data_IF_142985899908
#
_entry.id   IF_142985899908
#
_cell.length_a   1.000
_cell.length_b   1.000
_cell.length_c   1.000
_cell.angle_alpha   90.00
_cell.angle_beta   90.00
_cell.angle_gamma   90.00
#
_symmetry.space_group_name_H-M   'P 1'
#
loop_
_entity.id
_entity.type
_entity.pdbx_description
1 polymer ?
#
# COMPACT_ATOMS: atom_id res chain seq x y z
N UNK A 1 -4.66 14.92 0.19
CA UNK A 1 -5.17 13.12 0.70
C UNK A 1 -6.28 12.73 -0.52
N UNK A 2 -5.94 12.22 -1.89
CA UNK A 2 -7.36 11.38 -2.15
C UNK A 2 -7.49 10.40 -1.64
N UNK A 3 -9.22 10.42 -1.78
CA UNK A 3 -10.13 9.70 -1.23
C UNK A 3 -11.29 8.84 -2.28
N UNK A 4 -11.39 7.77 -2.70
CA UNK A 4 -12.36 7.20 -3.72
C UNK A 4 -12.81 6.46 -3.00
N UNK A 5 -14.16 6.33 -2.78
CA UNK A 5 -15.23 5.36 -2.44
C UNK A 5 -15.52 4.77 -4.03
N UNK A 6 -15.62 3.21 -3.94
CA UNK A 6 -16.57 2.42 -4.79
C UNK A 6 -15.37 2.80 -6.35
N UNK A 7 -13.90 2.28 -6.27
CA UNK A 7 -12.98 3.06 -6.98
C UNK A 7 -13.04 2.16 -8.30
N UNK A 8 -13.22 0.55 -8.04
CA UNK A 8 -13.03 -0.49 -8.96
C UNK A 8 -14.57 -0.61 -9.16
N UNK A 9 -14.92 -0.43 -10.97
CA UNK A 9 -15.55 -0.49 -11.15
C UNK A 9 -15.99 -1.85 -12.35
N UNK A 10 -14.79 -2.46 -12.77
CA UNK A 10 -14.49 -3.41 -13.20
C UNK A 10 -15.27 -4.83 -12.26
N UNK A 11 -16.23 -5.03 -12.78
CA UNK A 11 -16.89 -6.56 -11.31
C UNK A 11 -16.37 -7.80 -11.42
N UNK A 12 -15.29 -8.10 -13.02
CA UNK A 12 -14.66 -9.42 -13.14
C UNK A 12 -13.30 -8.95 -11.92
N UNK A 13 -12.86 -7.90 -12.02
CA UNK A 13 -11.49 -7.73 -11.08
C UNK A 13 -12.08 -8.02 -9.96
N UNK A 14 -13.05 -7.13 -9.32
CA UNK A 14 -13.55 -7.46 -8.17
C UNK A 14 -13.61 -8.98 -7.42
N UNK A 15 -14.11 -9.68 -8.63
CA UNK A 15 -14.40 -11.22 -7.82
C UNK A 15 -13.16 -12.06 -8.10
N UNK A 16 -12.24 -11.48 -8.84
CA UNK A 16 -11.10 -12.18 -8.82
C UNK A 16 -10.18 -11.86 -7.64
N UNK A 17 -10.04 -10.74 -6.94
CA UNK A 17 -9.20 -10.37 -5.92
C UNK A 17 -10.42 -10.71 -4.75
N UNK A 18 -11.76 -10.90 -4.86
CA UNK A 18 -12.19 -11.37 -3.59
C UNK A 18 -11.62 -12.78 -3.63
N UNK A 19 -11.63 -13.93 -5.01
CA UNK A 19 -11.34 -15.24 -5.19
C UNK A 19 -10.00 -15.60 -5.08
N UNK A 20 -9.25 -14.70 -4.96
CA UNK A 20 -7.72 -15.13 -5.36
C UNK A 20 -7.41 -15.55 -3.55
N UNK A 21 -7.00 -16.57 -3.84
CA UNK A 21 -6.67 -17.63 -2.17
C UNK A 21 -5.20 -17.11 -2.14
N UNK A 22 -4.06 -16.94 -3.12
CA UNK A 22 -2.76 -16.24 -3.63
C UNK A 22 -2.57 -15.04 -2.46
N UNK A 23 -3.51 -13.90 -2.67
CA UNK A 23 -3.08 -12.78 -1.98
C UNK A 23 -2.75 -12.55 -1.17
N UNK A 24 -2.47 -13.42 0.37
CA UNK A 24 -2.21 -13.12 1.49
C UNK A 24 -1.29 -13.63 2.00
N UNK A 25 -0.63 -14.58 0.66
CA UNK A 25 0.72 -15.42 0.60
C UNK A 25 2.09 -14.62 0.48
N UNK A 26 1.92 -13.99 -0.20
CA UNK A 26 2.82 -12.85 0.02
C UNK A 26 3.31 -12.17 1.10
N UNK A 27 4.62 -12.61 1.18
CA UNK A 27 5.21 -11.86 2.63
C UNK A 27 6.30 -10.96 2.47
N UNK A 28 6.27 -10.20 2.73
CA UNK A 28 7.35 -9.30 3.16
C UNK A 28 6.91 -8.43 1.69
N UNK A 29 7.69 -7.32 1.28
CA UNK A 29 7.98 -6.12 0.50
C UNK A 29 8.33 -7.01 -0.81
N UNK A 30 7.09 -6.31 -2.00
CA UNK A 30 7.59 -6.36 -3.84
C UNK A 30 7.73 -5.74 -4.26
N UNK A 31 8.50 -5.84 -5.37
CA UNK A 31 8.99 -5.25 -6.36
C UNK A 31 8.37 -5.39 -7.90
N UNK A 32 7.91 -4.50 -8.60
CA UNK A 32 7.54 -4.75 -10.18
C UNK A 32 8.13 -3.50 -10.83
N UNK A 33 8.87 -3.41 -12.09
CA UNK A 33 8.91 -2.79 -12.82
C UNK A 33 7.89 -2.49 -13.79
N UNK A 34 6.43 -2.33 -13.24
CA UNK A 34 5.38 -1.58 -14.27
C UNK A 34 5.36 -2.85 -15.49
N UNK A 35 3.65 -2.41 -16.14
CA UNK A 35 3.69 -3.07 -17.61
C UNK A 35 4.19 -2.52 -18.44
N UNK A 36 5.21 -1.34 -18.63
CA UNK A 36 6.22 -1.28 -19.31
C UNK A 36 7.30 -2.28 -19.37
N UNK A 37 7.67 -3.04 -18.39
CA UNK A 37 9.03 -3.89 -18.56
C UNK A 37 8.50 -5.02 -18.12
N UNK A 38 7.34 -5.65 -17.91
CA UNK A 38 6.62 -7.04 -17.35
C UNK A 38 5.63 -6.70 -17.02
N UNK A 39 4.85 -7.98 -17.18
CA UNK A 39 3.39 -8.49 -17.66
C UNK A 39 2.64 -8.49 -16.50
N UNK A 40 1.43 -7.82 -16.20
CA UNK A 40 0.60 -7.83 -14.65
C UNK A 40 0.16 -9.08 -14.84
N UNK A 41 1.14 -10.74 -14.33
CA UNK A 41 0.50 -11.42 -14.59
C UNK A 41 0.23 -12.07 -13.34
N UNK A 42 0.14 -11.34 -12.25
CA UNK A 42 -0.56 -11.73 -10.79
C UNK A 42 -1.65 -10.85 -10.51
N UNK A 43 -2.29 -11.32 -9.43
CA UNK A 43 -3.54 -10.31 -9.18
C UNK A 43 -3.29 -8.97 -8.70
N UNK A 44 -2.29 -9.33 -8.06
CA UNK A 44 -1.77 -7.84 -7.54
C UNK A 44 -1.40 -7.16 -8.34
N UNK A 45 -0.03 -7.50 -9.26
CA UNK A 45 0.19 -6.34 -10.61
C UNK A 45 -1.13 -5.86 -11.67
N UNK A 46 -2.08 -7.04 -11.85
CA UNK A 46 -3.53 -6.66 -12.45
C UNK A 46 -3.69 -5.30 -11.56
N UNK A 47 -3.88 -5.55 -10.42
CA UNK A 47 -4.21 -4.30 -9.66
C UNK A 47 -3.83 -2.91 -9.81
N UNK A 48 -2.68 -3.22 -9.39
CA UNK A 48 -1.55 -1.87 -8.99
C UNK A 48 -1.76 -1.52 -10.89
N UNK A 49 -1.96 -2.35 -11.96
CA UNK A 49 -1.93 -1.74 -13.29
C UNK A 49 -3.53 -1.44 -13.80
N UNK A 50 -4.53 -1.71 -12.71
CA UNK A 50 -5.77 -0.83 -13.03
C UNK A 50 -5.66 0.22 -11.86
N UNK A 51 -4.92 0.19 -10.78
CA UNK A 51 -5.28 1.95 -10.56
C UNK A 51 -4.26 3.13 -11.26
N UNK A 52 -2.90 2.48 -11.74
CA UNK A 52 -1.94 3.46 -12.05
C UNK A 52 -2.00 3.56 -13.71
N UNK A 53 -2.62 2.55 -14.19
CA UNK A 53 -2.74 2.83 -15.94
C UNK A 53 -3.37 3.40 -16.59
N UNK A 54 -4.56 3.35 -17.09
CA UNK A 54 -5.57 3.97 -17.74
C UNK A 54 -6.50 4.91 -16.63
N UNK A 55 -6.64 4.24 -15.82
CA UNK A 55 -7.50 4.53 -14.38
C UNK A 55 -6.64 5.41 -13.83
N UNK A 56 -5.65 5.82 -13.46
CA UNK A 56 -4.92 6.61 -12.60
C UNK A 56 -5.89 7.91 -12.36
N UNK A 57 -6.39 8.24 -10.99
CA UNK A 57 -6.74 9.42 -10.13
C UNK A 57 -5.28 10.64 -10.00
N UNK A 58 -4.40 10.20 -10.70
CA UNK A 58 -3.41 11.20 -10.21
C UNK A 58 -2.49 11.18 -11.46
N UNK A 59 -2.20 12.90 -12.02
CA UNK A 59 -1.21 13.37 -12.76
C UNK A 59 0.04 12.32 -12.98
N UNK A 60 0.45 12.03 -14.54
CA UNK A 60 1.66 10.65 -14.95
C UNK A 60 2.81 11.43 -13.65
N UNK A 61 3.06 10.49 -13.00
CA UNK A 61 4.48 10.54 -12.32
C UNK A 61 5.74 9.67 -13.32
N UNK A 62 6.94 10.28 -13.23
CA UNK A 62 8.22 9.39 -13.78
C UNK A 62 8.31 8.37 -12.91
N UNK A 63 7.64 7.02 -13.02
CA UNK A 63 7.93 6.02 -11.82
C UNK A 63 8.70 4.69 -12.58
N UNK A 64 9.57 4.39 -11.89
CA UNK A 64 10.42 3.14 -12.07
C UNK A 64 9.49 1.73 -11.86
N UNK A 65 8.79 1.71 -10.79
CA UNK A 65 8.20 0.86 -10.68
C UNK A 65 7.55 1.25 -9.05
N UNK A 66 6.88 -0.12 -8.81
CA UNK A 66 5.78 -0.37 -7.66
C UNK A 66 6.28 -1.38 -6.61
N UNK A 67 6.77 -0.67 -5.69
CA UNK A 67 7.11 -1.68 -3.86
C UNK A 67 5.53 -1.84 -3.66
N UNK A 68 5.08 -3.16 -3.05
CA UNK A 68 3.41 -3.50 -2.62
C UNK A 68 3.74 -4.35 -1.55
N UNK A 69 3.44 -4.45 -0.73
CA UNK A 69 3.20 -5.48 0.20
C UNK A 69 1.30 -5.97 0.91
N UNK A 70 1.19 -6.30 1.48
CA UNK A 70 -0.60 -7.02 2.04
C UNK A 70 0.18 -6.66 3.35
N UNK A 71 -0.91 -5.44 4.43
CA UNK A 71 -1.24 -5.20 5.28
C UNK A 71 -2.41 -6.34 6.04
N UNK A 72 -1.77 -6.68 7.12
CA UNK A 72 -3.21 -7.82 7.96
C UNK A 72 -2.48 -7.26 9.54
N UNK A 73 -3.62 -6.79 10.29
CA UNK A 73 -3.29 -6.82 11.09
C UNK A 73 -4.89 -6.94 12.18
N UNK A 74 -4.83 -7.55 13.33
CA UNK A 74 -6.00 -8.52 13.88
C UNK A 74 -5.56 -8.47 15.78
N UNK A 75 -6.81 -8.61 15.79
CA UNK A 75 -7.17 -8.46 17.47
C UNK A 75 -6.40 -10.15 18.04
N UNK A 76 -6.01 -11.08 17.29
CA UNK A 76 -5.75 -12.67 17.52
C UNK A 76 -4.28 -12.73 17.16
N UNK A 77 -3.41 -11.63 16.56
CA UNK A 77 -1.92 -12.13 16.43
C UNK A 77 -0.86 -10.57 17.28
N UNK A 78 -0.02 -11.14 17.15
CA UNK A 78 1.09 -9.91 17.82
C UNK A 78 0.73 -8.89 16.88
N UNK A 79 0.31 -8.67 15.45
CA UNK A 79 0.64 -7.40 15.05
C UNK A 79 -1.37 -6.87 14.80
N UNK A 80 -1.73 -5.95 15.89
CA UNK A 80 -2.49 -5.52 16.08
C UNK A 80 -2.77 -4.09 15.51
N UNK A 81 -1.49 -3.70 15.13
CA UNK A 81 -1.31 -2.10 15.13
C UNK A 81 -0.14 -1.67 14.07
N UNK A 82 0.44 -0.48 13.28
CA UNK A 82 0.83 -0.61 12.87
C UNK A 82 1.56 1.18 13.19
N UNK A 83 2.50 1.30 13.65
CA UNK A 83 3.26 2.48 14.61
C UNK A 83 3.25 3.72 13.46
N UNK A 84 3.40 4.69 14.41
CA UNK A 84 3.74 5.98 13.73
C UNK A 84 5.27 6.06 12.52
N UNK A 85 5.04 6.31 11.57
CA UNK A 85 6.59 5.80 10.23
C UNK A 85 5.95 6.91 9.33
N UNK A 86 6.72 7.36 8.10
CA UNK A 86 6.48 7.60 6.76
C UNK A 86 7.20 6.62 5.82
N UNK A 87 7.18 6.15 5.15
CA UNK A 87 7.77 5.40 4.30
C UNK A 87 8.89 6.45 3.35
N UNK A 88 10.06 5.04 3.45
CA UNK A 88 11.68 5.59 2.63
C UNK A 88 11.80 4.29 2.35
N UNK A 89 13.01 4.38 1.90
CA UNK A 89 13.91 2.71 1.64
C UNK A 89 14.56 2.93 2.98
N UNK A 90 13.93 1.84 3.49
CA UNK A 90 14.67 1.38 5.03
C UNK A 90 16.00 1.11 4.88
N UNK A 91 16.49 -0.36 3.69
CA UNK A 91 17.67 -0.45 3.40
C UNK A 91 18.80 1.02 3.33
N UNK A 92 18.47 1.99 2.71
CA UNK A 92 19.13 3.13 2.74
C UNK A 92 19.56 3.68 3.20
N UNK A 93 18.43 4.01 4.04
CA UNK A 93 18.36 4.68 5.66
C UNK A 93 18.96 4.11 6.79
N UNK A 94 19.15 2.45 6.87
CA UNK A 94 19.76 2.15 8.02
C UNK A 94 21.60 2.05 7.41
N UNK A 95 21.95 2.17 6.43
CA UNK A 95 23.02 2.26 5.75
C UNK A 95 23.65 3.65 6.15
N UNK A 96 23.02 5.01 5.43
CA UNK A 96 23.42 6.12 5.58
C UNK A 96 22.81 7.07 6.05
N UNK A 97 21.69 7.04 7.12
CA UNK A 97 20.87 8.03 7.41
C UNK A 97 19.98 8.89 6.86
N UNK A 98 20.61 8.99 5.36
CA UNK A 98 19.58 9.22 4.22
C UNK A 98 18.28 8.89 4.14
N UNK A 99 17.27 9.88 3.81
CA UNK A 99 15.98 9.67 3.59
C UNK A 99 15.82 9.80 2.33
N UNK A 100 15.48 8.42 1.34
CA UNK A 100 14.83 8.60 0.50
C UNK A 100 13.61 8.04 0.35
N UNK A 101 12.59 8.62 -0.36
CA UNK A 101 11.08 8.45 -0.01
C UNK A 101 10.66 8.23 -1.65
N UNK A 102 9.38 7.38 -1.59
CA UNK A 102 8.42 7.41 -2.70
C UNK A 102 7.74 8.38 -3.36
N UNK A 103 6.99 8.81 -4.18
CA UNK A 103 6.88 9.81 -5.01
C UNK A 103 5.33 9.57 -4.14
N UNK A 104 4.34 8.58 -4.19
CA UNK A 104 3.31 8.87 -3.82
C UNK A 104 3.06 7.10 -3.16
N UNK A 105 2.42 7.02 -1.85
CA UNK A 105 1.49 5.82 -1.79
C UNK A 105 0.44 5.83 -1.48
N UNK A 106 -0.21 4.58 -2.00
CA UNK A 106 -1.67 3.90 -2.30
C UNK A 106 -1.60 2.62 -1.05
N UNK A 107 -3.01 3.41 -0.45
CA UNK A 107 -3.70 2.23 -0.03
C UNK A 107 -4.87 1.30 -0.63
N UNK A 108 -5.21 0.55 -0.99
CA UNK A 108 -6.80 -0.21 -1.59
C UNK A 108 -6.91 -0.97 -0.17
N UNK A 109 -8.43 -1.51 -0.40
CA UNK A 109 -9.44 -2.57 0.35
C UNK A 109 -10.47 -3.16 -0.06
N UNK A 110 -9.40 -3.82 -1.22
CA UNK A 110 -10.21 -4.86 -1.59
C UNK A 110 -11.24 -6.38 -1.09
N UNK A 111 -11.02 -6.07 0.37
CA UNK A 111 -12.26 -6.96 0.98
C UNK A 111 -13.45 -6.33 1.92
N UNK A 112 -14.77 -6.90 2.90
CA UNK A 112 -15.02 -6.42 3.70
C UNK A 112 -14.34 -6.63 4.84
N UNK A 113 -14.07 -5.40 5.88
CA UNK A 113 -13.40 -5.74 6.98
C UNK A 113 -14.34 -5.04 8.15
N UNK A 114 -14.89 -6.27 8.80
CA UNK A 114 -16.03 -6.03 10.24
C UNK A 114 -14.80 -6.27 11.21
N UNK A 115 -14.46 -4.90 11.48
CA UNK A 115 -13.70 -4.62 12.28
C UNK A 115 -13.66 -3.49 13.33
N UNK A 116 -13.48 -3.57 14.74
CA UNK A 116 -13.44 -1.97 15.77
C UNK A 116 -11.73 -1.60 15.59
N UNK A 117 -11.62 -0.70 15.35
CA UNK A 117 -10.49 0.01 15.39
C UNK A 117 -9.67 0.00 13.64
N UNK A 118 -8.62 0.02 13.98
CA UNK A 118 -7.94 -0.53 12.29
C UNK A 118 -7.79 0.91 11.69
N UNK A 119 -8.62 2.00 11.96
CA UNK A 119 -8.29 3.35 11.00
C UNK A 119 -6.75 3.53 10.83
N UNK A 120 -6.76 3.96 9.30
CA UNK A 120 -5.31 4.58 8.72
C UNK A 120 -5.51 5.97 9.25
N UNK A 121 -4.73 6.71 10.09
CA UNK A 121 -4.55 7.67 10.31
C UNK A 121 -3.21 8.39 9.25
N UNK A 122 -3.25 9.21 8.80
CA UNK A 122 -2.14 10.04 8.77
C UNK A 122 -2.18 11.68 8.43
N UNK A 123 -1.01 12.29 9.12
CA UNK A 123 -0.53 13.85 9.74
C UNK A 123 -0.22 14.47 8.71
N UNK A 124 -1.04 15.14 7.86
CA UNK A 124 -0.31 16.17 7.25
C UNK A 124 0.67 17.41 7.52
N UNK A 125 -0.05 17.75 8.58
CA UNK A 125 0.69 18.88 9.63
C UNK A 125 1.57 17.81 10.79
N UNK A 126 2.40 16.92 10.01
CA UNK A 126 3.36 16.64 11.46
C UNK A 126 2.28 15.98 12.51
N UNK A 127 3.37 14.68 13.30
CA UNK A 127 2.76 14.03 14.41
C UNK A 127 2.28 14.63 15.22
N UNK A 128 2.59 16.02 15.46
CA UNK A 128 1.69 16.72 16.68
C UNK A 128 0.10 17.22 16.21
N UNK A 129 0.27 17.54 14.87
CA UNK A 129 -1.39 17.43 13.98
C UNK A 129 -2.03 17.18 13.78
N UNK A 130 -3.39 17.17 13.99
CA UNK A 130 -4.78 16.41 14.15
C UNK A 130 -4.66 15.78 12.57
N UNK A 131 -5.05 14.35 12.56
CA UNK A 131 -5.15 13.45 11.85
C UNK A 131 -5.93 13.58 10.83
N UNK A 132 -5.74 13.22 9.68
CA UNK A 132 -6.88 12.78 8.78
C UNK A 132 -6.93 11.38 8.48
N UNK A 133 -8.76 10.56 9.82
CA UNK A 133 -8.93 9.33 10.24
C UNK A 133 -9.46 9.05 8.89
N UNK A 134 -9.25 7.27 8.36
CA UNK A 134 -10.06 6.74 7.60
C UNK A 134 -10.29 5.61 7.75
N UNK A 135 -11.34 4.73 7.42
CA UNK A 135 -11.90 3.49 8.09
C UNK A 135 -11.58 2.69 6.81
N UNK A 136 -11.50 1.61 7.09
CA UNK A 136 -10.82 0.21 5.93
C UNK A 136 -11.97 -0.22 5.35
N UNK A 137 -12.90 1.06 4.55
CA UNK A 137 -13.72 0.47 3.86
C UNK A 137 -13.42 -0.29 2.31
N UNK A 138 -14.34 -1.56 1.94
CA UNK A 138 -14.66 -1.98 0.56
C UNK A 138 -14.77 -1.51 -0.66
N UNK A 139 -13.59 -1.44 -1.32
CA UNK A 139 -13.61 -1.36 -2.71
C UNK A 139 -13.16 0.39 -2.53
N UNK A 140 -12.22 0.97 -1.14
CA UNK A 140 -11.78 2.66 -1.32
C UNK A 140 -10.42 1.84 -1.12
N UNK A 141 -10.53 3.27 -2.68
CA UNK A 141 -8.66 3.73 -3.01
C UNK A 141 -8.40 4.72 -1.93
N UNK A 142 -6.96 5.09 -1.76
CA UNK A 142 -6.91 6.16 -0.54
C UNK A 142 -4.90 6.17 -0.96
N UNK A 143 -4.92 7.76 -1.73
CA UNK A 143 -3.56 8.27 -1.99
C UNK A 143 -3.49 8.96 -1.33
N UNK A 144 -1.77 9.24 -0.98
CA UNK A 144 -1.08 10.09 -0.29
C UNK A 144 0.67 10.30 -0.48
N UNK A 145 1.05 11.39 -0.29
CA UNK A 145 2.40 11.38 -0.13
C UNK A 145 3.08 10.91 1.00
N UNK A 146 3.13 9.18 1.04
CA UNK A 146 3.31 8.46 2.23
C UNK A 146 4.74 8.95 2.72
N UNK A 147 5.66 9.27 1.82
CA UNK A 147 7.27 9.60 2.08
C UNK A 147 7.39 10.98 2.95
N UNK A 148 6.11 11.89 2.83
CA UNK A 148 6.01 13.43 3.74
C UNK A 148 5.25 13.49 4.59
N UNK A 149 4.13 12.52 4.85
CA UNK A 149 3.12 12.50 6.34
C UNK A 149 3.46 11.04 7.01
N UNK A 150 3.52 11.72 7.97
CA UNK A 150 3.63 10.34 9.09
C UNK A 150 2.20 9.67 8.86
N UNK A 151 2.23 8.71 8.83
CA UNK A 151 1.04 7.71 8.93
C UNK A 151 0.74 6.31 9.96
N UNK A 152 -0.14 5.92 10.74
CA UNK A 152 0.13 4.68 11.08
C UNK A 152 -1.26 4.12 10.44
N UNK A 153 -1.64 3.50 11.58
CA UNK A 153 -2.43 1.94 11.56
C UNK A 153 -2.93 1.63 13.20
N UNK A 154 -4.19 2.42 13.70
CA UNK A 154 -4.43 2.36 14.85
C UNK A 154 -4.74 0.85 15.47
N UNK A 155 -4.69 0.73 16.40
CA UNK A 155 -5.29 -0.76 16.98
C UNK A 155 -6.15 -1.16 16.56
N UNK A 156 -5.87 -2.81 16.07
CA UNK A 156 -7.25 -3.87 15.62
C UNK A 156 -7.99 -3.80 17.24
N UNK A 157 -9.24 -3.65 17.68
CA UNK A 157 -9.41 -4.32 18.74
C UNK A 157 -10.66 -5.24 18.56
N UNK A 158 -11.27 -5.86 17.48
CA UNK A 158 -11.86 -6.67 17.51
C UNK A 158 -11.39 -7.08 15.81
N UNK A 159 -11.87 -8.60 15.03
CA UNK A 159 -11.45 -9.06 13.98
C UNK A 159 -10.53 -8.37 12.90
N UNK A 160 -10.20 -8.62 11.76
CA UNK A 160 -8.59 -8.73 10.96
C UNK A 160 -9.62 -7.57 10.10
N UNK A 161 -8.42 -6.52 9.92
CA UNK A 161 -8.27 -5.44 8.72
C UNK A 161 -7.37 -6.17 7.91
N UNK A 162 -7.75 -5.86 6.66
CA UNK A 162 -6.88 -6.03 5.78
C UNK A 162 -6.90 -4.89 4.85
N UNK A 163 -5.36 -4.85 3.65
CA UNK A 163 -5.40 -4.02 2.81
C UNK A 163 -3.74 -4.27 1.90
N UNK A 164 -4.11 -3.85 0.63
CA UNK A 164 -2.77 -3.43 -0.47
C UNK A 164 -2.32 -2.50 0.30
N UNK A 165 -0.59 -2.10 0.11
CA UNK A 165 -0.01 -1.07 0.40
C UNK A 165 0.41 -1.28 -0.94
N UNK A 166 0.58 0.19 -1.76
CA UNK A 166 1.31 0.19 -3.01
C UNK A 166 2.32 1.38 -2.79
N UNK A 167 3.72 2.04 -3.29
CA UNK A 167 4.12 2.80 -2.91
C UNK A 167 4.87 2.74 -4.80
N UNK A 168 4.46 4.21 -5.33
CA UNK A 168 5.15 4.42 -6.27
C UNK A 168 6.75 5.02 -6.34
N UNK A 169 7.59 4.38 -7.02
CA UNK A 169 8.90 5.29 -6.54
C UNK A 169 9.45 5.66 -8.09
N UNK A 170 10.39 6.94 -8.25
CA UNK A 170 10.97 7.14 -9.24
C UNK A 170 12.19 7.12 -9.89
N UNK A 171 12.98 5.95 -8.59
CA UNK A 171 13.94 5.13 -8.68
C UNK A 171 14.08 3.71 -7.90
N UNK A 172 14.46 2.63 -8.21
CA UNK A 172 14.45 1.55 -7.35
C UNK A 172 15.33 1.69 -6.31
N UNK A 173 14.22 0.93 -5.09
CA UNK A 173 15.00 1.45 -3.52
C UNK A 173 16.40 0.19 -3.97
N UNK A 174 17.21 0.63 -3.15
CA UNK A 174 18.25 -0.07 -2.49
C UNK A 174 18.01 -1.79 -2.13
N UNK A 175 17.04 -1.74 -1.23
CA UNK A 175 16.39 -3.13 -0.90
C UNK A 175 16.57 -4.13 -2.16
N UNK A 176 16.01 -3.96 -2.92
CA UNK A 176 15.67 -5.27 -4.15
C UNK A 176 17.35 -5.32 -4.17
N UNK A 177 18.32 -5.27 -3.97
CA UNK A 177 19.70 -5.41 -4.42
C UNK A 177 20.17 -6.63 -3.19
N UNK A 178 19.41 -6.24 -2.53
CA UNK A 178 20.19 -7.42 -1.35
C UNK A 178 19.19 -8.18 -0.74
N UNK A 179 17.95 -8.31 -1.09
CA UNK A 179 16.57 -9.56 -1.16
C UNK A 179 15.99 -8.67 -0.07
N UNK A 180 16.19 -8.06 0.41
CA UNK A 180 14.91 -7.05 1.21
C UNK A 180 13.12 -6.70 1.00
N UNK A 181 14.15 -6.80 -0.72
CA UNK A 181 12.35 -6.50 -1.52
C UNK A 181 12.37 -7.56 -2.84
N UNK A 182 11.41 -8.44 -2.91
CA UNK A 182 11.22 -9.65 -3.74
C UNK A 182 10.48 -9.07 -4.98
N UNK A 183 10.52 -9.98 -6.04
CA UNK A 183 9.89 -9.88 -7.41
C UNK A 183 9.14 -11.19 -7.60
N UNK A 184 7.89 -10.79 -7.67
CA UNK A 184 6.59 -11.60 -7.39
C UNK A 184 6.82 -12.38 -9.28
N UNK A 185 6.72 -13.24 -8.80
CA UNK A 185 6.70 -14.56 -10.00
C UNK A 185 5.61 -15.09 -10.62
#
# INVERSE_FOLDING_TARGET
MIVIDDFIKDQQLLDDLKNDKTFFDTKGYMWWDGWWNSPANTIKKRLIQYIWGENSPHPSVNVQGFEYWIGVYSEYEERDELPFHFDKDEYWYNQTKEIVTPVIGTVFYPWENDIDGGYREIYPHGQDGEPERLEPKYNRLVIFPAGAHPHRVTKVTRGTRRAIAINLWDKVPSGLEVGELFLEN
#
